data_IF_082050861619
#
_entry.id   IF_082050861619
#
_cell.length_a   1.000
_cell.length_b   1.000
_cell.length_c   1.000
_cell.angle_alpha   90.00
_cell.angle_beta   90.00
_cell.angle_gamma   90.00
#
_symmetry.space_group_name_H-M   'P 1'
#
loop_
_entity.id
_entity.type
_entity.pdbx_description
1 polymer ?
#
# COMPACT_ATOMS: atom_id res chain seq x y z
N UNK A 1 -17.64 6.94 62.79
CA UNK A 1 -18.30 6.16 61.49
C UNK A 1 -17.32 6.51 60.18
N UNK A 2 -17.66 6.22 59.37
CA UNK A 2 -16.64 6.26 57.86
C UNK A 2 -15.43 6.57 58.21
N UNK A 3 -14.58 5.66 57.01
CA UNK A 3 -14.56 4.50 56.77
C UNK A 3 -13.17 4.38 55.86
N UNK A 4 -12.58 3.32 55.99
CA UNK A 4 -11.54 2.72 55.40
C UNK A 4 -12.09 2.74 53.50
N UNK A 5 -10.92 3.01 53.01
CA UNK A 5 -10.78 2.17 51.58
C UNK A 5 -9.62 1.62 51.24
N UNK A 6 -9.34 0.65 51.48
CA UNK A 6 -8.20 -0.08 50.46
C UNK A 6 -8.99 -0.03 49.09
N UNK A 7 -8.09 -0.13 48.26
CA UNK A 7 -8.21 -0.15 46.50
C UNK A 7 -6.76 -1.03 46.15
N UNK A 8 -6.49 -2.01 45.86
CA UNK A 8 -5.59 -2.36 45.28
C UNK A 8 -5.55 -2.50 43.78
N UNK A 9 -3.97 -1.81 43.98
CA UNK A 9 -3.41 -1.93 42.11
C UNK A 9 -3.02 -2.88 41.89
N UNK A 10 -3.93 -3.52 40.70
CA UNK A 10 -3.87 -4.84 40.32
C UNK A 10 -2.92 -4.63 38.78
N UNK A 11 -1.23 -4.42 38.57
CA UNK A 11 -0.31 -4.31 37.88
C UNK A 11 -0.42 -5.17 36.88
N UNK A 12 -1.49 -5.48 35.54
CA UNK A 12 -1.57 -6.50 34.10
C UNK A 12 -0.22 -5.77 33.74
N UNK A 13 0.98 -6.78 34.39
CA UNK A 13 2.30 -6.89 33.52
C UNK A 13 1.92 -7.45 31.88
N UNK A 14 2.30 -6.69 30.87
CA UNK A 14 1.32 -7.54 29.43
C UNK A 14 3.49 -8.12 29.36
N UNK A 15 3.69 -9.10 29.15
CA UNK A 15 4.64 -9.89 28.58
C UNK A 15 4.85 -9.40 27.42
N UNK A 16 5.74 -9.21 26.60
CA UNK A 16 5.79 -9.26 25.33
C UNK A 16 6.42 -10.47 25.04
N UNK A 17 5.49 -11.02 23.93
CA UNK A 17 5.78 -12.41 23.32
C UNK A 17 7.11 -12.68 23.03
N UNK A 18 7.92 -13.35 22.86
CA UNK A 18 9.67 -13.85 22.16
C UNK A 18 8.78 -14.78 21.02
N UNK A 19 9.07 -14.20 19.83
CA UNK A 19 9.26 -14.94 18.65
C UNK A 19 10.47 -15.78 18.79
N UNK A 20 9.96 -17.38 18.85
CA UNK A 20 11.05 -18.56 18.40
C UNK A 20 11.56 -18.26 17.15
N UNK A 21 12.28 -18.14 16.86
CA UNK A 21 13.10 -18.57 15.43
C UNK A 21 13.53 -20.32 15.55
N UNK A 22 12.53 -20.82 15.16
CA UNK A 22 13.08 -22.68 15.00
C UNK A 22 13.63 -22.40 13.62
N UNK A 23 15.21 -22.37 13.75
CA UNK A 23 15.73 -22.93 12.16
C UNK A 23 15.72 -24.99 12.42
N UNK A 24 14.59 -25.17 11.28
CA UNK A 24 15.42 -26.38 10.76
C UNK A 24 14.49 -26.66 9.10
N UNK A 25 15.25 -27.26 8.68
CA UNK A 25 14.75 -27.58 6.90
C UNK A 25 15.67 -28.98 6.56
N UNK A 26 14.86 -30.16 6.70
CA UNK A 26 15.53 -31.08 6.17
C UNK A 26 15.56 -31.49 5.15
N UNK A 27 17.10 -32.10 4.67
CA UNK A 27 17.24 -32.20 2.70
C UNK A 27 16.36 -33.62 2.78
N UNK A 28 15.64 -32.85 1.51
CA UNK A 28 14.78 -34.19 1.03
C UNK A 28 15.37 -34.82 -0.54
N UNK A 29 15.37 -35.74 -0.96
CA UNK A 29 16.29 -36.02 -2.28
C UNK A 29 15.44 -36.12 -3.21
N UNK A 30 15.96 -35.43 -4.33
CA UNK A 30 14.88 -36.09 -5.64
C UNK A 30 14.47 -37.24 -6.13
N UNK A 31 13.03 -37.34 -6.64
CA UNK A 31 12.83 -38.20 -7.40
C UNK A 31 12.29 -37.74 -8.35
N UNK A 32 12.00 -37.91 -9.57
CA UNK A 32 11.83 -37.67 -11.22
C UNK A 32 11.14 -37.97 -11.57
N UNK A 33 10.18 -37.52 -12.25
CA UNK A 33 8.45 -37.82 -12.42
C UNK A 33 8.32 -36.53 -13.91
N UNK A 34 8.65 -37.27 -14.89
CA UNK A 34 8.52 -36.03 -16.44
C UNK A 34 6.38 -35.63 -16.48
N UNK A 35 6.58 -34.53 -16.56
CA UNK A 35 5.78 -34.01 -17.31
C UNK A 35 5.76 -33.02 -17.85
N UNK A 36 4.98 -33.01 -19.19
CA UNK A 36 5.12 -31.75 -20.38
C UNK A 36 4.92 -30.94 -19.62
N UNK A 37 5.32 -30.12 -19.41
CA UNK A 37 4.29 -28.56 -19.49
C UNK A 37 5.47 -27.68 -20.59
N UNK A 38 4.00 -27.35 -21.07
CA UNK A 38 4.29 -25.88 -22.13
C UNK A 38 5.56 -24.67 -21.65
N UNK A 39 6.31 -24.76 -22.05
CA UNK A 39 7.88 -23.43 -21.75
C UNK A 39 6.62 -22.60 -21.88
N UNK A 40 6.16 -21.26 -21.29
CA UNK A 40 5.46 -20.10 -21.19
C UNK A 40 6.81 -19.51 -20.90
N UNK A 41 7.90 -19.02 -21.82
CA UNK A 41 9.12 -18.35 -21.24
C UNK A 41 7.89 -17.27 -20.28
N UNK A 42 8.93 -17.36 -18.90
CA UNK A 42 8.42 -16.17 -17.74
C UNK A 42 9.54 -15.26 -18.80
N UNK A 43 8.91 -13.36 -18.97
CA UNK A 43 9.56 -12.76 -19.44
C UNK A 43 10.30 -12.25 -18.54
N UNK A 44 11.60 -11.71 -18.86
CA UNK A 44 13.10 -11.68 -18.20
C UNK A 44 12.85 -10.50 -16.85
N UNK A 45 12.03 -11.27 -15.92
CA UNK A 45 11.36 -10.65 -14.42
C UNK A 45 12.67 -9.88 -13.67
N UNK A 46 13.87 -9.80 -13.70
CA UNK A 46 14.88 -8.59 -13.03
C UNK A 46 14.79 -7.26 -13.97
N UNK A 47 14.50 -7.00 -14.84
CA UNK A 47 14.51 -5.62 -15.69
C UNK A 47 12.98 -4.95 -15.26
N UNK A 48 12.09 -5.39 -15.19
CA UNK A 48 11.02 -4.95 -15.01
C UNK A 48 10.79 -3.48 -14.37
N UNK A 49 10.68 -2.37 -14.43
CA UNK A 49 11.06 -1.02 -14.06
C UNK A 49 10.01 -1.01 -12.88
N UNK A 50 8.95 -1.30 -13.04
CA UNK A 50 7.62 -1.20 -12.08
C UNK A 50 7.87 -2.11 -11.25
N UNK A 51 8.14 -3.30 -11.03
CA UNK A 51 8.25 -4.82 -10.42
C UNK A 51 9.45 -3.95 -9.09
N UNK A 52 10.73 -3.30 -9.94
CA UNK A 52 11.64 -2.81 -9.47
C UNK A 52 11.16 -1.80 -8.31
N UNK A 53 10.46 -0.62 -8.77
CA UNK A 53 9.85 0.25 -8.08
C UNK A 53 9.43 -0.32 -6.46
N UNK A 54 8.19 -1.31 -7.11
CA UNK A 54 7.14 -1.88 -6.07
C UNK A 54 8.29 -2.61 -5.10
N UNK A 55 9.40 -3.31 -5.01
CA UNK A 55 10.52 -3.99 -4.27
C UNK A 55 10.98 -2.72 -3.44
N UNK A 56 11.57 -2.14 -4.25
CA UNK A 56 12.16 -0.72 -3.29
C UNK A 56 11.15 -0.44 -2.52
N UNK A 57 9.99 0.29 -2.87
CA UNK A 57 8.79 0.92 -2.01
C UNK A 57 8.96 -0.19 -0.96
N UNK A 58 8.48 -1.73 -1.02
CA UNK A 58 8.33 -2.79 0.00
C UNK A 58 9.92 -2.54 0.98
N UNK A 59 10.69 -2.45 0.45
CA UNK A 59 12.04 -2.64 1.18
C UNK A 59 12.12 -1.18 2.08
N UNK A 60 11.94 -0.09 1.66
CA UNK A 60 11.80 0.79 2.69
C UNK A 60 10.85 0.13 4.02
N UNK A 61 9.62 0.35 3.51
CA UNK A 61 8.89 -0.05 4.95
C UNK A 61 9.28 -1.83 5.76
N UNK A 62 9.85 -2.52 5.04
CA UNK A 62 10.75 -3.32 5.64
C UNK A 62 11.77 -2.64 6.65
N UNK A 63 12.66 -1.55 5.90
CA UNK A 63 13.74 -1.33 6.81
C UNK A 63 13.15 -0.39 7.84
N UNK A 64 11.93 0.27 7.51
CA UNK A 64 11.19 1.36 8.59
C UNK A 64 11.18 0.18 9.92
N UNK A 65 10.03 -1.02 9.54
CA UNK A 65 9.52 -1.79 9.85
C UNK A 65 10.84 -2.22 11.29
N UNK A 66 12.04 -2.53 11.10
CA UNK A 66 13.15 -2.81 11.67
C UNK A 66 13.61 -1.69 12.77
N UNK A 67 13.78 -0.81 12.76
CA UNK A 67 13.87 0.18 13.40
C UNK A 67 13.62 0.15 15.10
N UNK A 68 14.03 0.63 16.11
CA UNK A 68 13.89 0.39 17.13
C UNK A 68 12.85 1.21 17.60
N UNK A 69 12.34 2.25 17.12
CA UNK A 69 10.90 2.87 17.03
C UNK A 69 10.61 3.22 15.79
N UNK A 70 9.83 2.45 14.80
CA UNK A 70 9.48 2.42 13.91
C UNK A 70 8.23 4.17 13.61
N UNK A 71 7.75 4.46 13.01
CA UNK A 71 7.33 5.26 12.39
C UNK A 71 5.53 4.53 12.16
N UNK A 72 5.40 3.39 11.37
CA UNK A 72 4.86 2.10 11.40
C UNK A 72 5.08 0.83 11.25
N UNK A 73 4.81 -0.17 11.55
CA UNK A 73 5.03 -1.18 11.52
C UNK A 73 4.11 -2.55 10.23
N UNK A 74 5.05 -2.94 9.23
CA UNK A 74 4.51 -3.54 8.01
C UNK A 74 4.76 -4.91 8.31
N UNK A 75 4.25 -5.74 9.10
CA UNK A 75 4.81 -7.25 9.07
C UNK A 75 5.09 -8.44 7.84
N UNK A 76 4.48 -7.34 6.56
CA UNK A 76 4.49 -8.19 5.68
C UNK A 76 4.90 -7.57 4.19
N UNK A 77 5.66 -7.04 4.15
CA UNK A 77 6.57 -5.94 3.52
C UNK A 77 8.20 -7.04 3.09
N UNK A 78 8.27 -7.59 4.31
CA UNK A 78 9.52 -8.80 3.95
C UNK A 78 9.04 -9.73 3.21
N UNK A 79 7.49 -10.27 2.80
CA UNK A 79 7.59 -11.35 1.79
C UNK A 79 7.83 -10.88 0.55
N UNK A 80 8.10 -9.61 -0.22
CA UNK A 80 8.29 -9.17 -1.60
C UNK A 80 9.99 -9.51 -1.39
N UNK A 81 10.58 -9.31 -0.05
CA UNK A 81 11.93 -9.11 -0.52
C UNK A 81 12.70 -10.63 -0.64
N UNK A 82 13.67 -10.34 -1.56
CA UNK A 82 14.51 -11.69 -1.90
C UNK A 82 15.97 -11.89 -0.56
N UNK A 83 15.73 -12.98 -0.59
CA UNK A 83 16.98 -12.92 0.61
C UNK A 83 18.32 -12.54 0.22
N UNK A 84 18.82 -12.15 -1.10
CA UNK A 84 20.16 -11.54 -1.92
C UNK A 84 19.34 -10.27 -2.14
N UNK A 85 18.81 -9.30 -1.81
CA UNK A 85 17.98 -8.15 -2.00
C UNK A 85 19.43 -7.41 -1.00
N UNK A 86 19.99 -6.58 -1.62
CA UNK A 86 20.61 -5.07 -1.05
C UNK A 86 19.93 -4.06 -1.06
N UNK A 87 19.99 -3.57 0.34
CA UNK A 87 19.52 -2.26 0.63
C UNK A 87 20.75 -1.20 0.31
N UNK A 88 20.43 -0.27 -0.54
CA UNK A 88 21.02 0.95 -1.20
C UNK A 88 20.88 1.72 -0.47
N UNK A 89 22.32 1.75 0.63
CA UNK A 89 22.28 2.52 2.04
C UNK A 89 22.36 4.29 1.54
N UNK A 90 22.81 4.38 0.17
CA UNK A 90 23.61 5.37 -0.37
C UNK A 90 22.86 6.20 -1.04
N UNK A 91 22.05 5.57 -2.12
CA UNK A 91 20.87 6.46 -2.54
C UNK A 91 19.69 7.11 -1.41
N UNK A 92 19.72 8.45 -1.49
CA UNK A 92 18.19 9.25 -0.94
C UNK A 92 17.92 9.28 0.19
N UNK A 93 18.34 9.31 1.20
CA UNK A 93 17.68 9.57 3.19
C UNK A 93 16.78 10.16 2.81
N UNK A 94 16.33 11.46 2.33
CA UNK A 94 15.10 12.84 2.09
C UNK A 94 14.33 11.93 1.07
N UNK A 95 14.24 10.90 0.23
CA UNK A 95 13.09 10.45 -0.52
C UNK A 95 12.63 9.67 0.20
N UNK A 96 13.77 8.70 0.94
CA UNK A 96 13.06 7.47 1.97
C UNK A 96 12.38 7.78 2.95
N UNK A 97 12.72 8.89 3.64
CA UNK A 97 12.16 9.52 4.51
C UNK A 97 11.04 10.10 4.43
N UNK A 98 10.76 10.87 3.28
CA UNK A 98 9.31 11.20 2.36
C UNK A 98 8.48 10.42 2.02
N UNK A 99 8.78 9.10 1.40
CA UNK A 99 7.71 8.03 1.83
C UNK A 99 7.51 7.62 2.68
N UNK A 100 8.42 7.28 3.75
CA UNK A 100 8.03 6.71 4.71
C UNK A 100 6.89 7.56 5.67
N UNK A 101 7.18 8.66 5.64
CA UNK A 101 6.36 9.90 6.49
C UNK A 101 5.02 9.98 5.98
N UNK A 102 5.25 9.50 4.32
CA UNK A 102 3.56 9.65 3.98
C UNK A 102 3.06 8.44 4.09
N UNK A 103 3.61 7.60 4.13
CA UNK A 103 3.16 6.13 4.40
C UNK A 103 2.10 6.32 5.62
N UNK A 104 2.90 6.90 6.73
CA UNK A 104 2.15 6.66 7.81
C UNK A 104 0.86 7.79 7.71
N UNK A 105 1.50 8.75 7.38
CA UNK A 105 0.57 10.12 7.10
C UNK A 105 -1.13 9.33 6.50
N UNK A 106 -0.82 8.44 4.90
CA UNK A 106 -1.47 8.01 4.04
C UNK A 106 -2.68 6.96 5.58
N UNK A 107 -1.91 6.15 6.08
CA UNK A 107 -2.35 5.40 7.06
C UNK A 107 -3.13 5.97 8.29
N UNK A 108 -2.99 6.84 8.73
CA UNK A 108 -3.82 8.05 9.88
C UNK A 108 -4.65 8.29 9.12
N UNK A 109 -4.91 8.95 8.37
CA UNK A 109 -5.95 9.71 7.26
C UNK A 109 -6.92 8.56 6.58
N UNK A 110 -6.55 7.22 6.48
CA UNK A 110 -7.33 6.06 6.22
C UNK A 110 -7.78 5.68 7.10
N UNK A 111 -7.37 5.11 8.49
CA UNK A 111 -7.80 4.82 9.83
C UNK A 111 -8.78 5.89 10.49
N UNK A 112 -8.71 7.05 10.63
CA UNK A 112 -9.39 8.32 11.05
C UNK A 112 -10.57 8.59 9.81
N UNK A 113 -10.33 8.44 8.73
CA UNK A 113 -11.87 8.50 7.81
C UNK A 113 -13.14 6.87 7.73
N UNK A 114 -12.21 6.35 8.29
CA UNK A 114 -13.28 4.64 8.01
C UNK A 114 -13.89 4.63 10.00
N UNK A 115 -12.99 5.49 10.64
CA UNK A 115 -13.78 5.57 11.73
C UNK A 115 -14.61 6.40 12.51
N UNK A 116 -14.70 7.42 11.21
CA UNK A 116 -15.61 8.56 11.50
C UNK A 116 -17.27 8.88 10.62
N UNK A 117 -16.71 7.24 9.62
CA UNK A 117 -18.08 6.97 8.52
C UNK A 117 -18.60 5.61 9.16
N UNK A 118 -19.38 6.06 9.11
CA UNK A 118 -21.30 5.33 9.28
C UNK A 118 -21.24 4.12 8.37
N UNK A 119 -21.81 2.90 8.78
CA UNK A 119 -22.39 1.98 8.14
C UNK A 119 -20.85 1.61 6.84
N UNK A 120 -21.30 1.38 5.55
CA UNK A 120 -20.35 0.58 4.74
C UNK A 120 -19.12 2.38 4.36
N UNK A 121 -17.98 1.34 4.44
CA UNK A 121 -16.70 2.21 4.40
C UNK A 121 -16.24 1.91 2.90
N UNK A 122 -15.88 2.42 2.18
CA UNK A 122 -15.03 2.68 1.28
C UNK A 122 -14.02 3.29 1.06
N UNK A 123 -12.61 2.28 0.68
CA UNK A 123 -11.05 2.66 0.88
C UNK A 123 -10.68 2.38 -0.75
N UNK A 124 -10.05 3.53 -1.73
CA UNK A 124 -9.68 2.98 -2.79
C UNK A 124 -8.43 3.38 -2.52
N UNK A 125 -7.57 2.48 -3.09
CA UNK A 125 -6.21 2.60 -2.81
C UNK A 125 -5.51 2.39 -4.60
N UNK A 126 -4.62 3.61 -4.78
CA UNK A 126 -3.54 3.64 -5.99
C UNK A 126 -2.50 3.14 -5.82
N UNK A 127 -1.87 2.00 -6.44
CA UNK A 127 -0.74 1.52 -6.02
C UNK A 127 0.18 0.78 -6.75
N UNK A 128 1.53 0.73 -6.49
CA UNK A 128 2.74 -0.41 -7.14
C UNK A 128 2.14 -1.82 -7.51
N UNK A 129 1.01 -1.94 -6.38
CA UNK A 129 0.47 -3.89 -6.77
C UNK A 129 1.11 -4.42 -5.38
N UNK A 130 1.83 -4.01 -4.39
CA UNK A 130 2.56 -4.70 -3.26
C UNK A 130 1.73 -3.89 -2.26
N UNK A 131 0.79 -3.13 -1.84
CA UNK A 131 0.23 -2.46 -0.81
C UNK A 131 -0.07 -3.49 0.11
N UNK A 132 0.46 -3.15 1.48
CA UNK A 132 0.27 -4.41 2.46
C UNK A 132 -1.27 -3.96 3.68
N UNK A 133 -1.43 -2.46 3.56
CA UNK A 133 -2.58 -2.05 4.12
C UNK A 133 -3.78 -2.64 4.25
N UNK A 134 -4.11 -3.26 3.41
CA UNK A 134 -5.79 -3.72 3.39
C UNK A 134 -5.12 -5.65 4.40
N UNK A 135 -3.75 -5.63 4.72
CA UNK A 135 -3.55 -6.96 5.84
C UNK A 135 -3.07 -6.51 7.02
N UNK A 136 -2.72 -5.10 7.02
CA UNK A 136 -1.87 -4.87 8.25
C UNK A 136 -2.83 -3.75 8.52
N UNK A 137 -3.67 -2.87 8.66
CA UNK A 137 -4.23 -1.99 9.14
C UNK A 137 -5.52 -2.30 9.52
N UNK A 138 -5.92 -2.01 10.79
CA UNK A 138 -7.52 -2.05 11.59
C UNK A 138 -8.19 -1.60 11.53
N UNK A 139 -8.99 -2.25 10.17
CA UNK A 139 -9.88 -1.93 9.51
C UNK A 139 -11.35 -2.31 10.55
N UNK A 140 -12.49 -1.37 10.64
CA UNK A 140 -13.36 -1.97 10.93
C UNK A 140 -14.34 -3.10 10.10
N UNK A 141 -15.28 -3.31 10.67
CA UNK A 141 -16.44 -4.45 10.34
C UNK A 141 -16.62 -3.48 8.63
N UNK A 142 -17.79 -4.25 7.64
CA UNK A 142 -17.66 -3.44 6.72
C UNK A 142 -17.06 -2.91 6.08
N UNK A 143 -15.44 -2.89 5.88
CA UNK A 143 -14.73 -2.10 4.97
C UNK A 143 -14.75 -2.95 3.75
N UNK A 144 -14.91 -2.15 2.95
CA UNK A 144 -14.73 -2.41 1.50
C UNK A 144 -13.24 -1.69 0.69
N UNK A 145 -12.04 -2.06 0.23
CA UNK A 145 -11.03 -1.81 -0.31
C UNK A 145 -10.76 -2.29 -1.76
N UNK A 146 -10.63 -1.46 -2.50
CA UNK A 146 -10.80 -1.61 -3.71
C UNK A 146 -9.11 -1.23 -3.93
N UNK A 147 -8.12 -2.14 -4.60
CA UNK A 147 -6.82 -1.53 -5.16
C UNK A 147 -6.88 -1.40 -6.27
N UNK A 148 -6.48 -0.68 -6.94
CA UNK A 148 -5.87 -0.59 -8.24
C UNK A 148 -4.47 -0.19 -8.59
N UNK A 149 -4.03 -1.07 -9.08
CA UNK A 149 -2.61 -1.53 -8.95
C UNK A 149 -2.29 -2.17 -10.69
N UNK A 150 -1.45 -2.38 -10.99
CA UNK A 150 -0.50 -3.55 -12.17
C UNK A 150 -0.57 -4.31 -11.81
N UNK A 151 -1.85 -5.04 -12.71
CA UNK A 151 -2.26 -6.92 -12.20
C UNK A 151 -1.63 -7.89 -12.12
N UNK A 152 -0.56 -8.15 -13.32
CA UNK A 152 0.61 -8.63 -12.60
C UNK A 152 0.95 -8.89 -11.32
N UNK A 153 1.77 -7.68 -10.68
CA UNK A 153 1.95 -7.58 -9.92
C UNK A 153 1.64 -7.37 -8.20
N UNK A 154 -0.19 -7.54 -9.01
CA UNK A 154 -0.97 -7.41 -7.43
C UNK A 154 -1.00 -9.00 -7.23
N UNK A 155 -1.31 -9.62 -8.22
CA UNK A 155 -1.48 -11.35 -8.35
C UNK A 155 -0.53 -12.15 -8.09
N UNK A 156 1.01 -11.42 -7.71
CA UNK A 156 2.41 -11.84 -7.51
C UNK A 156 2.44 -11.74 -6.12
N UNK A 157 2.32 -10.55 -5.98
CA UNK A 157 1.92 -9.92 -4.50
C UNK A 157 1.12 -11.25 -3.05
N UNK A 158 -0.35 -10.94 -3.89
CA UNK A 158 -1.01 -11.65 -2.92
C UNK A 158 -1.03 -12.76 -2.80
N UNK A 159 -0.93 -13.66 -4.20
CA UNK A 159 0.26 -15.50 -4.01
C UNK A 159 1.07 -15.20 -2.79
N UNK A 160 2.31 -14.36 -2.69
CA UNK A 160 3.41 -14.32 -1.28
C UNK A 160 2.97 -14.01 -0.19
N UNK A 161 1.80 -13.03 -0.42
CA UNK A 161 0.82 -12.41 1.09
C UNK A 161 0.26 -13.51 1.58
N UNK A 162 -0.42 -14.63 0.61
CA UNK A 162 -1.24 -15.72 1.07
C UNK A 162 -0.18 -17.07 1.93
N UNK A 163 0.67 -17.03 1.16
CA UNK A 163 1.32 -18.14 1.43
C UNK A 163 2.51 -17.51 3.03
N UNK A 164 2.22 -16.61 3.59
CA UNK A 164 3.13 -16.28 4.62
C UNK A 164 1.64 -16.30 5.73
N UNK A 165 0.50 -16.29 5.46
CA UNK A 165 -0.62 -16.02 6.04
C UNK A 165 -1.37 -14.81 6.67
N UNK A 166 -1.17 -13.98 5.53
CA UNK A 166 -2.27 -12.71 5.51
C UNK A 166 -3.47 -12.90 5.57
N UNK A 167 -3.48 -12.40 6.17
CA UNK A 167 -5.72 -12.42 6.20
C UNK A 167 -6.00 -10.71 6.62
N UNK A 168 -7.41 -10.60 5.80
CA UNK A 168 -8.18 -9.59 5.68
C UNK A 168 -8.77 -9.57 7.67
N UNK A 169 -9.35 -8.33 8.10
CA UNK A 169 -9.86 -8.10 8.95
C UNK A 169 -11.16 -9.08 8.86
N UNK A 170 -11.53 -9.17 9.85
CA UNK A 170 -13.15 -10.08 9.75
C UNK A 170 -13.85 -9.01 9.15
N UNK A 171 -15.02 -9.43 8.26
CA UNK A 171 -16.03 -8.67 7.81
C UNK A 171 -15.54 -7.15 6.62
N UNK A 172 -14.05 -7.46 6.25
CA UNK A 172 -13.61 -6.58 5.49
C UNK A 172 -13.63 -6.83 3.95
N UNK A 173 -14.02 -6.21 3.02
CA UNK A 173 -13.39 -7.10 1.71
C UNK A 173 -12.41 -6.57 1.03
N UNK A 174 -11.41 -7.13 0.26
CA UNK A 174 -10.49 -6.76 -0.56
C UNK A 174 -10.70 -7.31 -2.07
N UNK A 175 -10.68 -5.97 -3.00
CA UNK A 175 -11.27 -5.90 -4.40
C UNK A 175 -10.38 -5.46 -5.34
N UNK A 176 -9.43 -6.35 -6.07
CA UNK A 176 -8.08 -5.48 -7.01
C UNK A 176 -8.80 -5.24 -8.54
N UNK A 177 -8.84 -4.04 -8.82
CA UNK A 177 -9.42 -3.50 -10.26
C UNK A 177 -7.58 -3.18 -11.00
N UNK A 178 -7.61 -3.99 -12.40
CA UNK A 178 -6.33 -4.07 -12.72
C UNK A 178 -6.44 -2.35 -13.50
N UNK A 179 -5.30 -1.96 -13.46
CA UNK A 179 -5.03 -0.65 -13.65
C UNK A 179 -5.18 -0.25 -15.07
N UNK A 180 -4.56 -1.59 -15.87
CA UNK A 180 -4.61 -2.07 -16.99
C UNK A 180 -6.26 -2.27 -18.04
N UNK A 181 -7.26 -2.05 -16.63
CA UNK A 181 -8.48 -1.22 -17.14
C UNK A 181 -9.11 -0.78 -18.29
N UNK A 182 -9.80 -1.44 -19.63
CA UNK A 182 -10.19 -0.10 -20.35
C UNK A 182 -11.32 1.03 -19.58
N UNK A 183 -11.72 0.21 -18.86
CA UNK A 183 -13.03 1.12 -17.99
C UNK A 183 -12.54 0.89 -16.59
N UNK A 184 -12.31 1.69 -15.35
CA UNK A 184 -11.73 1.31 -14.51
C UNK A 184 -13.20 1.68 -13.44
N UNK A 185 -14.25 3.09 -13.94
CA UNK A 185 -14.87 3.17 -13.07
C UNK A 185 -15.97 2.45 -13.32
N UNK A 186 -16.44 1.25 -14.25
CA UNK A 186 -17.14 0.63 -14.44
C UNK A 186 -16.98 -0.81 -13.63
N UNK A 187 -15.55 -1.08 -13.91
CA UNK A 187 -14.86 -1.95 -13.06
C UNK A 187 -15.22 -1.96 -11.63
N UNK A 188 -14.73 -0.68 -10.99
CA UNK A 188 -15.58 -0.33 -9.49
C UNK A 188 -16.61 -0.43 -9.02
N UNK A 189 -17.67 -0.34 -10.32
CA UNK A 189 -19.32 -0.12 -10.08
C UNK A 189 -19.67 -1.56 -10.37
N UNK A 190 -18.80 -2.43 -10.63
CA UNK A 190 -18.87 -3.93 -10.91
C UNK A 190 -19.16 -4.56 -9.78
N UNK A 191 -17.61 -4.17 -9.00
CA UNK A 191 -17.18 -4.90 -8.12
C UNK A 191 -18.02 -4.54 -6.83
N UNK A 192 -18.92 -3.06 -6.58
CA UNK A 192 -19.82 -3.06 -6.14
C UNK A 192 -19.08 -1.39 -4.85
N UNK A 193 -18.25 -0.90 -5.36
CA UNK A 193 -17.90 0.67 -5.38
C UNK A 193 -19.48 1.45 -5.46
N UNK A 194 -20.09 2.23 -4.24
CA UNK A 194 -21.25 2.98 -4.44
C UNK A 194 -20.81 4.33 -4.67
N UNK A 195 -21.21 5.03 -5.84
CA UNK A 195 -20.75 6.59 -5.59
C UNK A 195 -21.85 7.27 -4.62
N UNK A 196 -22.68 7.08 -4.25
CA UNK A 196 -23.45 7.40 -3.46
C UNK A 196 -23.54 7.81 -2.07
N UNK A 197 -21.96 7.08 -1.84
CA UNK A 197 -21.74 7.22 -0.36
C UNK A 197 -20.17 7.22 -0.34
N UNK A 198 -19.95 8.36 0.56
CA UNK A 198 -18.15 8.87 1.17
C UNK A 198 -17.70 7.56 0.81
N UNK A 199 -16.27 8.07 0.17
CA UNK A 199 -15.05 7.06 -0.15
C UNK A 199 -13.80 7.92 -0.10
N UNK A 200 -12.93 7.19 0.66
CA UNK A 200 -11.29 7.76 0.43
C UNK A 200 -10.72 7.32 -0.10
N UNK A 201 -9.82 8.13 -0.84
CA UNK A 201 -9.41 7.48 -1.99
C UNK A 201 -7.54 8.02 -1.78
N UNK A 202 -6.64 6.98 -1.76
CA UNK A 202 -5.12 6.88 -1.72
C UNK A 202 -4.10 6.64 -2.65
N UNK A 203 -3.41 7.96 -2.49
CA UNK A 203 -1.89 7.55 -3.75
C UNK A 203 -0.83 7.30 -3.40
N UNK A 204 -0.22 6.12 -3.50
CA UNK A 204 1.16 6.28 -3.25
C UNK A 204 1.69 5.07 -4.28
N UNK A 205 2.74 5.42 -4.97
CA UNK A 205 3.66 4.11 -5.81
C UNK A 205 2.81 3.85 -7.10
N UNK A 206 1.95 4.42 -7.24
CA UNK A 206 0.98 4.02 -8.34
C UNK A 206 1.51 4.21 -9.68
N UNK A 207 1.89 3.61 -10.93
CA UNK A 207 3.23 4.11 -11.71
C UNK A 207 2.35 5.00 -12.76
N UNK A 208 2.31 6.09 -12.24
CA UNK A 208 1.28 6.89 -13.63
C UNK A 208 2.82 7.61 -14.43
N UNK A 209 2.83 7.22 -15.59
CA UNK A 209 3.66 7.72 -16.31
C UNK A 209 3.91 9.33 -17.20
N UNK A 210 2.73 9.52 -17.22
CA UNK A 210 2.34 10.69 -17.84
C UNK A 210 1.01 11.59 -17.48
N UNK A 211 1.53 12.76 -17.55
CA UNK A 211 -0.02 14.11 -17.33
C UNK A 211 -1.00 13.79 -17.56
N UNK A 212 -1.55 13.09 -18.88
CA UNK A 212 -2.80 12.55 -19.53
C UNK A 212 -3.06 11.34 -18.80
N UNK A 213 -2.32 9.87 -18.15
CA UNK A 213 -3.07 9.24 -17.28
C UNK A 213 -3.04 9.53 -15.79
N UNK A 214 -2.43 10.24 -15.17
CA UNK A 214 -3.03 11.26 -14.12
C UNK A 214 -4.12 12.19 -14.00
N UNK A 215 -4.42 12.95 -15.13
CA UNK A 215 -5.80 13.20 -15.37
C UNK A 215 -7.07 12.45 -15.52
N UNK A 216 -6.71 11.16 -16.51
CA UNK A 216 -7.81 10.17 -16.60
C UNK A 216 -7.69 9.39 -15.04
N UNK A 217 -7.12 9.51 -14.07
CA UNK A 217 -7.43 8.73 -12.84
C UNK A 217 -8.00 10.34 -12.25
N UNK A 218 -8.09 11.45 -12.11
CA UNK A 218 -8.45 12.41 -11.25
C UNK A 218 -10.40 12.51 -12.20
N UNK A 219 -10.12 12.41 -13.24
CA UNK A 219 -11.54 12.13 -14.07
C UNK A 219 -12.33 11.01 -13.52
N UNK A 220 -11.30 10.37 -13.35
CA UNK A 220 -12.46 8.80 -12.93
C UNK A 220 -12.55 9.09 -10.93
N UNK A 221 -12.17 9.72 -10.33
CA UNK A 221 -11.78 9.84 -9.18
C UNK A 221 -13.51 10.85 -9.08
N UNK A 222 -13.02 12.49 -9.74
CA UNK A 222 -14.40 13.04 -9.49
C UNK A 222 -15.75 12.41 -10.10
N UNK A 223 -15.76 11.51 -11.23
CA UNK A 223 -16.70 10.89 -11.80
C UNK A 223 -17.63 9.93 -10.25
N UNK A 224 -17.04 9.63 -9.54
CA UNK A 224 -17.23 8.39 -8.77
C UNK A 224 -17.51 9.19 -7.03
N UNK A 225 -17.00 10.69 -7.07
CA UNK A 225 -16.60 11.63 -5.63
C UNK A 225 -18.40 11.33 -5.49
N UNK A 226 -18.64 12.29 -4.16
CA UNK A 226 -20.00 12.69 -3.76
C UNK A 226 -19.34 12.88 -2.37
N UNK A 227 -20.25 14.01 -1.76
CA UNK A 227 -20.06 14.85 -0.55
C UNK A 227 -19.57 14.22 0.47
N UNK A 228 -18.35 14.74 0.90
CA UNK A 228 -17.48 13.77 2.24
C UNK A 228 -16.47 12.73 1.41
N UNK A 229 -16.62 12.78 0.12
CA UNK A 229 -15.08 11.88 -0.30
C UNK A 229 -13.67 12.75 -0.31
N UNK A 230 -12.63 11.87 0.15
CA UNK A 230 -11.42 12.83 0.34
C UNK A 230 -10.48 12.23 -0.74
N UNK A 231 -9.90 12.85 -1.32
CA UNK A 231 -8.45 12.00 -2.06
C UNK A 231 -7.23 12.59 -1.45
N UNK A 232 -5.91 11.77 -1.28
CA UNK A 232 -4.85 11.89 -0.82
C UNK A 232 -3.23 11.26 -1.28
N UNK A 233 -2.17 11.80 -0.55
CA UNK A 233 -1.31 10.95 -1.76
C UNK A 233 0.09 11.71 -1.55
N UNK A 234 1.00 10.91 -2.63
CA UNK A 234 1.99 11.48 -3.29
C UNK A 234 1.24 11.68 -4.49
N UNK A 235 1.63 13.24 -5.16
CA UNK A 235 1.64 13.33 -6.67
C UNK A 235 2.72 12.70 -7.24
N UNK A 236 2.77 12.23 -8.78
CA UNK A 236 3.66 11.50 -9.80
C UNK A 236 4.31 12.79 -9.73
N UNK A 237 6.07 12.83 -9.59
CA UNK A 237 6.83 13.56 -9.96
C UNK A 237 6.44 14.31 -10.90
N UNK A 238 6.38 13.83 -12.43
CA UNK A 238 5.91 13.99 -13.43
C UNK A 238 4.82 15.08 -13.47
N UNK A 239 3.95 15.38 -12.76
CA UNK A 239 2.88 16.48 -12.57
C UNK A 239 3.53 17.70 -12.15
N UNK A 240 4.98 17.26 -10.69
CA UNK A 240 5.44 18.41 -10.13
C UNK A 240 6.34 19.08 -10.83
N UNK A 241 7.16 18.91 -11.99
CA UNK A 241 8.14 19.52 -12.57
C UNK A 241 7.16 20.36 -13.67
N UNK A 242 6.38 20.15 -13.91
CA UNK A 242 5.43 20.98 -15.10
C UNK A 242 5.03 22.40 -14.96
N UNK A 243 5.02 22.66 -13.65
CA UNK A 243 4.48 24.00 -12.90
C UNK A 243 5.87 24.86 -12.41
N UNK A 244 6.88 24.71 -12.77
CA UNK A 244 8.19 25.48 -12.05
C UNK A 244 8.72 26.13 -12.86
N UNK A 245 8.64 25.85 -14.25
CA UNK A 245 9.05 26.79 -15.50
C UNK A 245 7.56 27.80 -16.22
N UNK A 246 7.07 28.57 -15.95
CA UNK A 246 6.76 30.08 -16.46
C UNK A 246 6.20 30.97 -15.49
N UNK A 247 6.99 32.01 -15.10
CA UNK A 247 6.31 33.28 -14.60
C UNK A 247 7.78 33.23 -13.87
N UNK A 248 8.69 34.21 -14.64
CA UNK A 248 9.69 35.14 -14.23
C UNK A 248 10.18 35.76 -15.37
N UNK A 249 9.84 36.70 -16.43
CA UNK A 249 10.42 37.79 -17.28
C UNK A 249 10.40 38.96 -16.64
N UNK A 250 11.04 39.14 -15.63
CA UNK A 250 11.34 40.76 -14.82
C UNK A 250 11.52 41.64 -16.65
N UNK A 251 10.60 42.17 -16.95
CA UNK A 251 10.68 43.51 -17.92
C UNK A 251 11.73 44.03 -17.16
N UNK A 252 13.16 44.35 -17.37
CA UNK A 252 13.55 45.82 -17.02
C UNK A 252 13.33 46.58 -18.04
N UNK A 253 12.70 47.58 -17.51
CA UNK A 253 12.62 48.92 -18.53
C UNK A 253 13.95 49.76 -18.83
N UNK A 254 13.94 50.11 -20.31
CA UNK A 254 14.83 50.89 -20.66
C UNK A 254 14.47 52.61 -20.59
N UNK A 255 15.42 53.07 -19.74
CA UNK A 255 15.17 54.66 -20.18
C UNK A 255 16.43 54.39 -21.08
#
# INVERSE_FOLDING_TARGET
MYGMYCSTILGFSHNPATVFFNKSIPYASKTSTTKNGSFRAKPNDENDPLLQAAINAASLRLQETLQPEPLFHDPYAGCFISPQFRFDDKKQRSSSLHYLLTTKFIDDKLVGFVNQTDGLKQVVLLTDGMDTRPYRLRWPTLTRIFDISPDRIFKEATEKLQGNGAKLPKGCLLRHIPLESSNIQQTLSADGFNGNRSSIWAIQGLPVMTLSSFEEILITVSGLATKGCSFLGVLPAQVVETNIGDEVTCLDSQM
#
